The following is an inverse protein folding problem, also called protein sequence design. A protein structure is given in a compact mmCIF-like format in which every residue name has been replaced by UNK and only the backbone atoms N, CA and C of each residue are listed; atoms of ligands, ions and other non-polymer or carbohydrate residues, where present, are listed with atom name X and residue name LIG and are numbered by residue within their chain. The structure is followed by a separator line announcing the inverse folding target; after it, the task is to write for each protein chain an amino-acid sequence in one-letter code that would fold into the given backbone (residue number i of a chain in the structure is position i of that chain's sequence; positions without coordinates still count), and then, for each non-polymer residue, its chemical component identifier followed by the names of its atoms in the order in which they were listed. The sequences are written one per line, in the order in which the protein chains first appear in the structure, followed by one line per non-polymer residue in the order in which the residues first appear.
data_IF_288462345130
#
_entry.id   IF_288462345130
#
_cell.length_a   1.000
_cell.length_b   1.000
_cell.length_c   1.000
_cell.angle_alpha   90.00
_cell.angle_beta   90.00
_cell.angle_gamma   90.00
#
_symmetry.space_group_name_H-M   'P 1'
#
loop_
_entity.id
_entity.type
_entity.pdbx_description
1 polymer ?
#
# COMPACT_ATOMS: atom_id res chain seq x y z
N UNK A 1 -10.79 7.37 -28.69
CA UNK A 1 -9.94 7.96 -27.73
C UNK A 1 -9.27 7.27 -26.83
N UNK A 2 -8.17 5.95 -27.39
CA UNK A 2 -7.62 5.01 -26.40
C UNK A 2 -6.81 5.37 -25.40
N UNK A 3 -7.04 5.78 -24.04
CA UNK A 3 -6.03 5.63 -22.70
C UNK A 3 -5.37 4.71 -22.82
N UNK A 4 -4.00 4.75 -23.67
CA UNK A 4 -3.14 3.68 -23.35
C UNK A 4 -2.32 4.67 -22.16
N UNK A 5 -1.74 4.28 -20.98
CA UNK A 5 -1.43 4.11 -20.11
C UNK A 5 -0.30 3.48 -19.67
N UNK A 6 0.42 2.92 -20.65
CA UNK A 6 1.93 2.74 -20.69
C UNK A 6 2.62 3.79 -19.55
N UNK A 7 2.57 3.97 -18.60
CA UNK A 7 3.69 4.76 -17.68
C UNK A 7 3.78 3.85 -16.78
N UNK A 8 5.13 3.25 -16.92
CA UNK A 8 6.32 2.35 -16.43
C UNK A 8 6.60 3.50 -15.01
N UNK A 9 6.31 4.26 -14.35
CA UNK A 9 6.35 4.56 -12.99
C UNK A 9 6.89 4.01 -12.55
N UNK A 10 8.01 4.25 -12.31
CA UNK A 10 9.12 3.16 -11.08
C UNK A 10 8.93 3.97 -9.79
N UNK A 11 7.61 4.41 -9.32
CA UNK A 11 6.92 4.50 -7.82
C UNK A 11 7.86 3.49 -6.92
N UNK A 12 9.33 4.35 -5.70
CA UNK A 12 9.84 3.46 -5.05
C UNK A 12 8.78 2.95 -3.43
N UNK A 13 7.87 3.58 -3.61
CA UNK A 13 6.81 3.61 -2.88
C UNK A 13 5.54 4.63 -3.15
N UNK A 14 5.00 4.44 -2.17
CA UNK A 14 3.11 5.36 -2.12
C UNK A 14 3.09 6.23 -1.19
N UNK A 15 2.09 7.15 -1.37
CA UNK A 15 1.77 7.98 -0.23
C UNK A 15 0.49 7.38 0.47
N UNK A 16 1.02 7.80 1.29
CA UNK A 16 0.08 7.29 3.13
C UNK A 16 -0.69 7.83 3.84
N UNK A 17 -2.28 8.65 3.66
CA UNK A 17 -2.52 9.13 4.30
C UNK A 17 -2.89 9.21 6.07
N UNK A 18 -2.58 9.26 7.09
CA UNK A 18 -2.74 9.52 8.05
C UNK A 18 -3.61 10.67 8.69
N UNK A 19 -4.43 10.03 9.14
CA UNK A 19 -6.02 11.60 9.62
C UNK A 19 -5.47 12.56 8.43
N UNK A 20 -4.89 14.13 9.04
CA UNK A 20 -5.34 14.86 7.83
C UNK A 20 -4.23 14.97 7.19
N UNK A 21 -2.94 14.29 7.34
CA UNK A 21 -1.60 14.47 6.42
C UNK A 21 -1.61 13.51 5.79
N UNK A 22 -0.89 13.44 4.21
CA UNK A 22 -0.63 12.63 3.65
C UNK A 22 1.16 12.42 3.79
N UNK A 23 1.59 11.23 3.84
CA UNK A 23 3.16 11.41 3.87
C UNK A 23 3.74 10.34 2.81
N UNK A 24 4.67 10.85 2.40
CA UNK A 24 5.32 9.25 0.95
C UNK A 24 5.94 8.55 1.80
N UNK A 25 5.96 7.40 1.61
CA UNK A 25 6.62 6.27 2.16
C UNK A 25 7.22 5.13 1.16
N UNK A 26 8.83 5.26 1.50
CA UNK A 26 9.28 4.33 0.73
C UNK A 26 8.71 2.91 0.76
N UNK A 27 8.48 1.73 -0.65
CA UNK A 27 8.37 0.33 0.01
C UNK A 27 9.16 -0.42 0.65
N UNK A 28 10.90 0.07 0.54
CA UNK A 28 11.41 -0.58 1.64
C UNK A 28 11.46 -0.73 3.41
N UNK A 29 10.38 1.09 3.02
CA UNK A 29 10.43 1.32 4.67
C UNK A 29 8.73 0.74 5.30
N UNK A 30 7.91 0.15 4.02
CA UNK A 30 6.68 -1.08 4.44
C UNK A 30 6.96 -1.82 5.32
N UNK A 31 6.95 -2.31 6.53
CA UNK A 31 7.76 -3.54 6.60
C UNK A 31 5.82 -4.64 6.72
N UNK A 32 5.13 -4.39 6.99
CA UNK A 32 3.60 -5.22 6.52
C UNK A 32 2.57 -4.83 6.66
N UNK A 33 1.48 -5.44 5.62
CA UNK A 33 0.11 -4.79 5.76
C UNK A 33 -1.13 -6.24 6.58
N UNK A 34 -1.40 -5.59 7.30
CA UNK A 34 -2.55 -6.11 8.03
C UNK A 34 -4.21 -5.86 7.46
N UNK A 35 -5.28 -6.35 6.76
CA UNK A 35 -6.45 -6.83 6.82
C UNK A 35 -6.83 -6.61 8.42
N UNK A 36 -7.86 -6.02 8.68
CA UNK A 36 -9.23 -6.02 9.40
C UNK A 36 -10.66 -5.58 8.78
N UNK A 37 -11.05 -6.99 8.33
CA UNK A 37 -12.27 -6.91 7.56
C UNK A 37 -12.37 -5.99 6.75
N UNK A 38 -12.86 -4.55 6.41
CA UNK A 38 -13.05 -3.87 5.70
C UNK A 38 -11.61 -2.55 5.69
N UNK A 39 -10.98 -2.41 6.41
CA UNK A 39 -9.75 -1.98 6.65
C UNK A 39 -8.71 -3.02 6.50
N UNK A 40 -7.64 -1.64 6.40
CA UNK A 40 -6.02 -2.33 6.00
C UNK A 40 -5.06 -1.11 6.95
N UNK A 41 -4.22 -1.49 7.71
CA UNK A 41 -3.44 -1.05 8.27
C UNK A 41 -1.64 -1.37 7.69
N UNK A 42 -0.89 -0.42 7.11
CA UNK A 42 0.21 -0.43 6.65
C UNK A 42 0.92 -0.18 7.44
N UNK A 43 1.92 -0.62 8.31
CA UNK A 43 2.80 -0.88 9.27
C UNK A 43 4.24 -0.51 8.33
N UNK A 44 4.77 0.38 8.64
CA UNK A 44 5.99 0.65 8.54
C UNK A 44 6.43 1.87 9.34
N UNK A 45 8.42 1.51 8.96
CA UNK A 45 9.10 2.49 10.09
C UNK A 45 8.66 4.19 10.17
N UNK A 46 8.16 4.50 9.57
CA UNK A 46 7.72 5.89 10.07
C UNK A 46 6.33 5.88 11.09
N UNK A 47 5.07 4.88 11.37
CA UNK A 47 4.63 4.70 11.74
C UNK A 47 3.52 3.70 11.63
N UNK A 48 2.07 3.66 11.96
CA UNK A 48 0.99 3.10 11.30
C UNK A 48 -0.14 3.32 10.28
N UNK A 49 -0.43 3.10 9.50
CA UNK A 49 -1.46 4.40 8.20
C UNK A 49 -2.83 3.26 8.02
N UNK A 50 -3.70 3.65 8.81
CA UNK A 50 -5.48 2.94 8.67
C UNK A 50 -6.00 3.79 7.23
N UNK A 51 -6.43 2.86 6.35
CA UNK A 51 -6.99 2.27 5.06
C UNK A 51 -8.08 1.91 5.89
N UNK A 52 -9.11 2.51 4.95
CA UNK A 52 -10.42 2.22 4.28
C UNK A 52 -10.54 1.35 3.41
N UNK A 53 -10.11 0.87 2.64
CA UNK A 53 -9.96 0.01 1.85
C UNK A 53 -9.14 -1.83 2.11
N UNK A 54 -9.68 -2.55 1.52
CA UNK A 54 -8.98 -3.64 2.01
C UNK A 54 -8.06 -4.10 1.54
N UNK A 55 -7.53 -5.24 2.40
CA UNK A 55 -6.17 -5.75 1.83
C UNK A 55 -5.93 -6.11 1.01
N UNK A 56 -6.67 -6.43 0.14
CA UNK A 56 -6.81 -7.29 -1.66
C UNK A 56 -6.75 -5.82 -2.53
N UNK A 57 -7.13 -4.72 -1.86
CA UNK A 57 -7.48 -3.49 -2.97
C UNK A 57 -5.86 -2.63 -2.59
N UNK A 58 -5.60 -2.75 -1.25
CA UNK A 58 -4.70 -1.93 -1.36
C UNK A 58 -3.09 -2.80 -1.84
N UNK A 59 -3.57 -4.30 -1.36
CA UNK A 59 -2.24 -5.14 -1.82
C UNK A 59 -2.07 -5.18 -3.62
N UNK A 60 -3.17 -4.93 -4.20
CA UNK A 60 -3.63 -5.18 -5.51
C UNK A 60 -2.25 -3.48 -6.38
N UNK A 61 -2.09 -2.59 -5.39
CA UNK A 61 -1.36 -1.33 -5.97
C UNK A 61 0.05 -1.19 -5.85
N UNK A 62 0.67 -2.69 -4.58
CA UNK A 62 1.89 -3.00 -4.05
C UNK A 62 2.65 -3.89 -5.50
N UNK A 63 3.81 -3.46 -5.34
CA UNK A 63 4.41 -4.19 -5.95
C UNK A 63 4.84 -5.79 -6.00
N UNK A 64 4.50 -6.35 -7.02
CA UNK A 64 4.33 -7.99 -5.92
C UNK A 64 5.85 -8.93 -6.50
N UNK A 65 7.14 -8.51 -6.87
CA UNK A 65 8.17 -8.23 -6.27
C UNK A 65 8.77 -7.81 -5.25
N UNK A 66 8.26 -7.28 -4.37
CA UNK A 66 8.87 -6.56 -2.70
C UNK A 66 7.57 -7.38 -2.13
N UNK A 67 6.60 -7.34 -2.11
CA UNK A 67 5.68 -7.61 -1.55
C UNK A 67 4.72 -9.16 -1.44
N UNK A 68 4.80 -9.98 -0.81
CA UNK A 68 3.99 -11.47 -0.56
C UNK A 68 2.83 -11.55 0.50
N UNK A 69 1.60 -11.86 -0.26
CA UNK A 69 0.43 -12.45 0.52
C UNK A 69 0.34 -13.42 1.58
N UNK A 70 1.39 -13.87 2.52
CA UNK A 70 1.45 -14.72 3.34
C UNK A 70 0.20 -14.97 4.45
N UNK A 71 -0.48 -14.63 4.14
CA UNK A 71 -1.91 -14.94 4.94
C UNK A 71 -3.20 -14.56 4.40
N UNK A 72 -4.25 -14.88 4.19
CA UNK A 72 -5.85 -14.04 4.14
C UNK A 72 -5.73 -13.06 4.33
N UNK A 73 -5.30 -12.36 5.44
CA UNK A 73 -5.22 -11.30 6.23
C UNK A 73 -3.76 -10.45 6.53
N UNK A 74 -2.84 -10.70 6.12
CA UNK A 74 -1.44 -10.50 5.72
C UNK A 74 -0.98 -10.41 4.60
#
# INVERSE_FOLDING_TARGET
MKKNTNSVNSTKGMYLKNNDHLEYVGFPDILYLKGENNYCTVYAKSGDYLYNESLKEVAAQLPKNLFIQSHSNY
#
